data_IF_005339817401
#
_entry.id   IF_005339817401
#
_cell.length_a   1.000
_cell.length_b   1.000
_cell.length_c   1.000
_cell.angle_alpha   90.00
_cell.angle_beta   90.00
_cell.angle_gamma   90.00
#
_symmetry.space_group_name_H-M   'P 1'
#
loop_
_entity.id
_entity.type
_entity.pdbx_description
1 polymer ?
#
# COMPACT_ATOMS: atom_id res chain seq x y z
N UNK A 1 -12.24 29.66 -4.51
CA UNK A 1 -12.60 29.12 -4.79
C UNK A 1 -13.05 27.74 -3.75
N UNK A 2 -14.10 27.00 -3.95
CA UNK A 2 -14.36 26.19 -2.71
C UNK A 2 -14.08 25.00 -3.12
N UNK A 3 -12.44 24.53 -3.82
CA UNK A 3 -12.27 23.25 -4.65
C UNK A 3 -11.26 22.32 -3.45
N UNK A 4 -10.96 21.55 -3.20
CA UNK A 4 -9.82 20.27 -2.96
C UNK A 4 -9.00 20.17 -3.44
N UNK A 5 -7.59 21.04 -2.49
CA UNK A 5 -6.53 20.81 -3.03
C UNK A 5 -5.55 19.56 -2.30
N UNK A 6 -5.01 19.19 -3.11
CA UNK A 6 -3.74 17.58 -2.62
C UNK A 6 -2.33 17.91 -3.30
N UNK A 7 -1.29 18.58 -2.20
CA UNK A 7 -0.41 18.33 -2.27
C UNK A 7 0.36 17.00 -1.80
N UNK A 8 1.34 16.39 -2.55
CA UNK A 8 1.43 14.94 -2.26
C UNK A 8 3.16 14.94 -2.21
N UNK A 9 3.70 14.38 -0.97
CA UNK A 9 4.87 14.29 -0.69
C UNK A 9 5.85 15.58 -0.91
N UNK A 10 4.97 16.20 0.55
CA UNK A 10 5.68 17.68 0.83
C UNK A 10 6.99 17.47 1.21
N UNK A 11 7.54 16.44 1.86
CA UNK A 11 9.09 16.01 1.97
C UNK A 11 10.03 16.27 1.04
N UNK A 12 9.71 16.28 0.12
CA UNK A 12 10.41 16.57 -0.98
C UNK A 12 10.51 18.21 -1.48
N UNK A 13 9.59 18.54 -0.82
CA UNK A 13 9.88 20.06 -1.86
C UNK A 13 10.32 20.77 -0.64
N UNK A 14 11.51 20.34 0.13
CA UNK A 14 12.00 21.13 1.23
C UNK A 14 11.98 22.87 0.84
N UNK A 15 12.78 23.64 -0.15
CA UNK A 15 12.33 24.56 -0.38
C UNK A 15 11.20 25.51 -0.64
N UNK A 16 10.16 24.55 -1.02
CA UNK A 16 8.81 25.08 -1.10
C UNK A 16 8.27 25.73 0.59
N UNK A 17 8.80 24.91 1.31
CA UNK A 17 8.22 25.22 2.80
C UNK A 17 7.39 26.45 3.74
N UNK A 18 8.61 26.93 3.75
CA UNK A 18 8.64 28.49 3.79
C UNK A 18 7.05 29.74 3.01
N UNK A 19 7.17 28.59 1.87
CA UNK A 19 5.96 29.20 1.08
C UNK A 19 4.39 28.59 1.37
N UNK A 20 4.54 27.50 1.59
CA UNK A 20 3.15 26.68 2.06
C UNK A 20 2.97 27.38 3.36
N UNK A 21 3.58 27.85 4.19
CA UNK A 21 3.49 28.06 6.00
C UNK A 21 2.82 29.57 5.24
N UNK A 22 3.82 30.59 4.86
CA UNK A 22 3.10 31.99 4.32
C UNK A 22 1.20 31.23 4.20
N UNK A 23 1.44 30.76 2.72
CA UNK A 23 -0.08 30.57 2.32
C UNK A 23 -1.37 29.78 3.19
N UNK A 24 -0.64 29.21 4.31
CA UNK A 24 -1.54 28.71 5.24
C UNK A 24 -1.82 29.99 6.06
N UNK A 25 -0.96 30.89 6.24
CA UNK A 25 -0.91 31.54 7.69
C UNK A 25 -2.32 33.15 6.93
N UNK A 26 -2.52 32.87 5.46
CA UNK A 26 -3.25 33.66 5.07
C UNK A 26 -4.72 33.10 4.64
N UNK A 27 -4.40 32.15 5.36
CA UNK A 27 -6.04 31.72 5.56
C UNK A 27 -7.07 32.33 6.79
N UNK A 28 -8.09 32.94 6.25
CA UNK A 28 -9.08 33.01 7.01
C UNK A 28 -10.36 32.88 6.85
N UNK A 29 -11.06 31.99 8.05
CA UNK A 29 -12.44 31.58 8.02
C UNK A 29 -13.44 32.22 7.35
N UNK A 30 -12.97 33.35 7.55
CA UNK A 30 -14.45 34.86 7.50
C UNK A 30 -14.35 34.62 5.81
N UNK A 31 -13.57 34.65 5.32
CA UNK A 31 -13.18 35.33 3.71
C UNK A 31 -13.23 33.72 2.95
N UNK A 32 -12.60 32.39 3.45
CA UNK A 32 -12.62 31.81 2.50
C UNK A 32 -14.15 30.44 2.17
N UNK A 33 -14.37 30.06 1.36
CA UNK A 33 -15.65 29.53 1.07
C UNK A 33 -15.27 27.94 2.16
N UNK A 34 -16.71 27.72 2.97
CA UNK A 34 -16.44 26.60 3.59
C UNK A 34 -16.38 25.16 3.22
N UNK A 35 -16.27 25.00 1.81
CA UNK A 35 -16.35 24.32 0.71
C UNK A 35 -15.04 23.78 0.77
N UNK A 36 -13.75 24.45 0.85
CA UNK A 36 -12.29 24.17 1.18
C UNK A 36 -11.73 23.34 1.99
N UNK A 37 -10.68 23.03 1.23
CA UNK A 37 -9.89 21.92 2.08
C UNK A 37 -8.35 21.57 1.36
N UNK A 38 -7.73 21.81 1.72
CA UNK A 38 -5.94 21.27 1.67
C UNK A 38 -5.60 20.23 2.43
N UNK A 39 -4.92 19.14 1.67
CA UNK A 39 -4.47 17.85 1.95
C UNK A 39 -3.07 18.10 1.44
N UNK A 40 -2.67 17.53 2.79
CA UNK A 40 -1.06 17.35 2.57
C UNK A 40 -0.51 15.70 2.59
N UNK A 41 0.31 15.14 2.24
CA UNK A 41 0.89 13.93 2.35
C UNK A 41 2.14 14.02 2.82
N UNK A 42 2.77 13.51 3.64
CA UNK A 42 4.12 14.01 4.12
C UNK A 42 4.91 12.23 4.22
N UNK A 43 6.30 11.82 3.96
CA UNK A 43 6.71 11.20 5.50
C UNK A 43 7.19 12.41 6.49
N UNK A 44 7.27 11.78 8.10
CA UNK A 44 8.12 12.53 9.25
C UNK A 44 9.45 13.53 8.70
N UNK A 45 9.45 15.14 8.39
CA UNK A 45 10.36 15.38 8.38
C UNK A 45 10.73 16.60 8.95
N UNK A 46 11.45 17.00 9.34
CA UNK A 46 12.64 18.19 10.02
C UNK A 46 11.89 19.52 9.18
N UNK A 47 12.06 19.67 7.95
CA UNK A 47 11.88 20.65 7.19
C UNK A 47 10.13 20.84 7.30
N UNK A 48 9.16 20.14 7.69
CA UNK A 48 8.16 20.63 7.30
C UNK A 48 7.24 21.55 8.28
N UNK A 49 6.92 22.57 7.71
CA UNK A 49 6.50 23.84 8.89
C UNK A 49 5.89 23.03 10.10
N UNK A 50 6.17 23.53 11.46
CA UNK A 50 5.69 23.33 12.56
C UNK A 50 3.95 24.07 12.60
N UNK A 51 4.15 24.97 12.34
CA UNK A 51 3.13 26.15 12.25
C UNK A 51 2.12 25.60 11.26
N UNK A 52 1.82 24.69 10.10
CA UNK A 52 0.84 23.97 9.17
C UNK A 52 0.21 23.18 10.22
N UNK A 53 1.65 22.08 10.76
CA UNK A 53 1.30 21.41 11.67
C UNK A 53 0.06 21.82 12.98
N UNK A 54 0.61 22.74 13.72
CA UNK A 54 -0.27 23.04 14.90
C UNK A 54 -1.25 23.30 14.39
N UNK A 55 -2.24 24.14 13.34
CA UNK A 55 -3.09 24.28 12.98
C UNK A 55 -3.98 22.79 11.75
N UNK A 56 -3.02 22.34 11.27
CA UNK A 56 -3.75 21.47 11.04
C UNK A 56 -4.16 19.71 11.40
N UNK A 57 -5.08 18.92 10.88
CA UNK A 57 -5.81 17.96 11.34
C UNK A 57 -4.27 16.70 11.13
N UNK A 58 -3.62 16.05 11.95
CA UNK A 58 -2.87 15.17 11.39
C UNK A 58 -3.16 13.76 11.40
N UNK A 59 -3.14 13.15 10.57
CA UNK A 59 -3.37 11.22 10.57
C UNK A 59 -2.39 10.91 10.09
N UNK A 60 -1.85 9.96 10.97
CA UNK A 60 -0.97 8.63 10.39
C UNK A 60 -1.71 7.65 9.76
N UNK A 61 -1.14 7.45 8.30
CA UNK A 61 -1.77 6.08 7.38
C UNK A 61 -0.50 4.94 7.93
N UNK A 62 -0.82 4.09 8.91
CA UNK A 62 0.08 2.88 9.51
C UNK A 62 -0.46 2.13 8.96
N UNK A 63 0.07 0.90 8.21
CA UNK A 63 0.13 -0.22 7.95
C UNK A 63 -0.37 -0.94 9.20
N UNK A 64 -1.69 -2.37 8.27
CA UNK A 64 -2.29 -2.65 9.17
C UNK A 64 -1.36 -3.80 10.32
N UNK A 65 -1.80 -3.60 11.21
CA UNK A 65 -0.72 -4.35 12.12
C UNK A 65 -1.26 -6.09 12.82
N UNK A 66 -0.21 -6.75 12.66
CA UNK A 66 -0.27 -8.11 12.95
C UNK A 66 -0.59 -9.07 11.36
N UNK A 67 -0.29 -10.14 11.59
CA UNK A 67 -0.78 -10.89 10.43
C UNK A 67 -2.27 -11.17 9.88
N UNK A 68 -2.71 -11.42 10.59
CA UNK A 68 -4.12 -11.33 10.89
C UNK A 68 -4.69 -10.52 9.46
N UNK A 69 -4.32 -9.21 10.04
CA UNK A 69 -4.72 -8.14 9.35
C UNK A 69 -4.37 -7.68 7.93
N UNK A 70 -3.25 -7.79 7.97
CA UNK A 70 -2.68 -8.29 6.51
C UNK A 70 -3.19 -8.68 5.20
N UNK A 71 -3.17 -10.28 5.48
CA UNK A 71 -3.86 -11.09 5.40
C UNK A 71 -5.38 -10.74 4.82
N UNK A 72 -6.08 -10.47 5.61
CA UNK A 72 -7.77 -10.09 5.51
C UNK A 72 -7.61 -8.83 4.65
N UNK A 73 -6.90 -8.33 5.22
CA UNK A 73 -6.54 -6.63 3.71
C UNK A 73 -6.18 -7.05 2.39
N UNK A 74 -5.66 -7.95 1.70
CA UNK A 74 -5.31 -8.80 0.63
C UNK A 74 -6.25 -9.48 0.12
N UNK A 75 -6.82 -10.36 0.65
CA UNK A 75 -7.71 -11.84 0.38
C UNK A 75 -8.58 -10.93 0.26
N UNK A 76 -9.83 -10.22 1.25
CA UNK A 76 -10.91 -9.53 1.17
C UNK A 76 -11.25 -8.57 -0.49
N UNK A 77 -10.02 -7.86 -0.75
CA UNK A 77 -10.14 -7.41 -2.10
C UNK A 77 -11.05 -8.35 -3.34
N UNK A 78 -11.07 -9.34 -3.35
CA UNK A 78 -11.35 -10.75 -4.12
C UNK A 78 -13.36 -11.10 -3.71
N UNK A 79 -13.59 -10.43 -5.26
CA UNK A 79 -14.99 -11.17 -5.56
C UNK A 79 -15.24 -12.19 -5.79
N UNK A 80 -16.13 -13.23 -5.13
CA UNK A 80 -16.69 -14.29 -5.62
C UNK A 80 -16.14 -14.87 -6.81
N UNK A 81 -16.92 -14.43 -7.98
CA UNK A 81 -16.91 -14.35 -9.49
C UNK A 81 -15.57 -13.97 -9.52
N UNK A 82 -14.59 -13.62 -9.14
CA UNK A 82 -12.87 -13.73 -9.58
C UNK A 82 -12.35 -15.10 -8.90
N UNK A 83 -12.71 -15.23 -7.55
CA UNK A 83 -12.42 -16.50 -6.66
C UNK A 83 -12.65 -18.10 -7.77
N UNK A 84 -14.08 -18.02 -8.55
CA UNK A 84 -15.10 -18.70 -9.01
C UNK A 84 -14.24 -19.04 -10.72
N UNK A 85 -13.49 -17.86 -10.79
CA UNK A 85 -13.02 -17.63 -12.08
C UNK A 85 -12.26 -18.89 -13.50
N UNK A 86 -11.33 -19.20 -12.34
CA UNK A 86 -10.32 -20.35 -13.08
C UNK A 86 -11.30 -21.92 -12.64
N UNK A 87 -10.64 -23.20 -14.12
CA UNK A 87 -11.66 -24.26 -13.86
C UNK A 87 -11.22 -24.93 -12.91
N UNK A 88 -10.19 -24.79 -12.24
CA UNK A 88 -9.38 -25.17 -11.28
C UNK A 88 -9.37 -24.56 -9.69
N UNK A 89 -10.86 -24.07 -9.46
CA UNK A 89 -11.04 -23.08 -8.83
C UNK A 89 -11.01 -23.39 -7.26
N UNK A 90 -10.96 -24.68 -6.58
CA UNK A 90 -10.52 -25.30 -5.28
C UNK A 90 -9.16 -25.04 -5.27
N UNK A 91 -7.97 -25.36 -6.06
CA UNK A 91 -7.16 -25.11 -5.90
C UNK A 91 -6.84 -23.99 -6.14
N UNK A 92 -6.54 -23.11 -7.25
CA UNK A 92 -6.44 -21.51 -7.08
C UNK A 92 -7.27 -20.71 -5.77
N UNK A 93 -8.17 -21.44 -4.99
CA UNK A 93 -8.63 -20.28 -3.66
C UNK A 93 -7.66 -20.91 -2.71
N UNK A 94 -7.05 -22.17 -2.65
CA UNK A 94 -5.81 -22.73 -1.37
C UNK A 94 -4.40 -21.96 -2.03
N UNK A 95 -4.00 -21.68 -3.31
CA UNK A 95 -3.00 -21.33 -3.61
C UNK A 95 -2.86 -19.30 -3.42
N UNK A 96 -4.10 -19.15 -3.88
CA UNK A 96 -4.04 -17.72 -4.00
C UNK A 96 -4.38 -17.28 -2.25
N UNK A 97 -4.76 -17.86 -1.66
CA UNK A 97 -4.82 -17.21 -0.13
C UNK A 97 -3.36 -18.28 0.67
N UNK A 98 -2.48 -18.91 0.32
CA UNK A 98 -1.16 -18.92 0.34
C UNK A 98 -0.18 -17.94 0.11
N UNK A 99 -0.21 -17.63 -1.49
CA UNK A 99 -0.01 -15.80 -1.82
C UNK A 99 0.23 -14.74 -0.99
N UNK A 100 -1.46 -14.61 -0.42
CA UNK A 100 -1.49 -13.54 0.23
C UNK A 100 -1.12 -13.63 2.22
N UNK A 101 -1.00 -14.49 2.23
CA UNK A 101 -0.14 -15.16 3.41
C UNK A 101 1.21 -15.30 3.43
N UNK A 102 1.46 -15.57 2.37
CA UNK A 102 3.17 -15.11 2.05
C UNK A 102 3.24 -13.60 1.67
N UNK A 103 2.62 -12.82 1.41
CA UNK A 103 2.72 -11.19 1.08
C UNK A 103 2.76 -10.85 2.54
N UNK A 104 1.89 -11.13 3.24
CA UNK A 104 1.80 -10.80 4.56
C UNK A 104 2.83 -11.35 5.71
N UNK A 105 3.45 -12.01 5.44
CA UNK A 105 5.06 -12.69 6.29
C UNK A 105 5.65 -11.78 6.15
N UNK A 106 5.86 -11.80 4.40
CA UNK A 106 7.30 -10.70 3.68
C UNK A 106 7.10 -9.03 5.33
N UNK A 107 5.55 -8.70 4.85
CA UNK A 107 5.53 -7.21 5.40
C UNK A 107 5.36 -7.10 6.79
N UNK A 108 5.16 -8.12 7.64
CA UNK A 108 5.45 -8.55 9.00
C UNK A 108 6.61 -8.65 9.36
N UNK A 109 7.37 -9.09 8.39
CA UNK A 109 8.71 -9.51 8.97
C UNK A 109 9.57 -8.20 8.68
N UNK A 110 9.31 -7.00 7.98
CA UNK A 110 9.96 -6.25 8.09
C UNK A 110 10.31 -5.56 9.35
N UNK A 111 9.25 -5.18 10.06
CA UNK A 111 9.15 -4.87 11.52
C UNK A 111 10.28 -5.30 12.39
N UNK A 112 10.95 -6.11 12.23
CA UNK A 112 12.27 -7.06 12.61
C UNK A 112 13.67 -6.09 12.57
N UNK A 113 13.36 -5.32 11.48
CA UNK A 113 15.03 -5.03 11.07
C UNK A 113 15.71 -5.98 10.56
N UNK A 114 16.93 -6.34 11.24
CA UNK A 114 17.91 -7.09 10.32
C UNK A 114 17.76 -8.73 11.10
N UNK A 115 16.52 -8.73 12.17
CA UNK A 115 16.20 -9.99 12.45
C UNK A 115 15.02 -10.59 11.79
N UNK A 116 14.22 -9.73 11.15
CA UNK A 116 13.34 -10.22 9.77
C UNK A 116 14.43 -10.10 8.57
N UNK A 117 15.19 -9.56 8.08
CA UNK A 117 15.60 -9.21 7.10
C UNK A 117 17.03 -8.84 7.07
N UNK A 118 17.91 -9.08 6.22
CA UNK A 118 19.27 -8.39 6.85
C UNK A 118 19.73 -7.32 5.63
N UNK A 119 18.89 -7.41 4.08
CA UNK A 119 18.54 -6.50 3.42
C UNK A 119 17.19 -6.77 3.13
N UNK A 120 16.27 -4.88 3.35
CA UNK A 120 14.85 -5.50 3.40
C UNK A 120 14.27 -5.47 1.81
N UNK A 121 13.39 -6.46 1.72
CA UNK A 121 13.02 -6.76 0.01
C UNK A 121 11.48 -6.26 0.07
N UNK A 122 11.64 -5.71 -0.80
CA UNK A 122 10.14 -5.01 -0.99
C UNK A 122 8.82 -5.74 -1.77
N UNK A 123 9.02 -6.75 -1.39
CA UNK A 123 7.38 -7.14 -2.03
C UNK A 123 6.09 -6.44 -1.74
N UNK A 124 5.84 -5.55 -3.03
CA UNK A 124 4.55 -5.09 -3.13
C UNK A 124 3.59 -5.41 -3.18
N UNK A 125 2.39 -4.70 -3.61
CA UNK A 125 0.97 -4.96 -4.03
C UNK A 125 0.54 -5.30 -5.48
N UNK A 126 1.84 -4.65 -6.14
CA UNK A 126 2.25 -5.09 -8.06
C UNK A 126 2.86 -6.61 -8.04
N UNK A 127 3.64 -6.69 -6.90
CA UNK A 127 4.03 -7.79 -7.28
C UNK A 127 3.21 -8.98 -7.24
N UNK A 128 2.71 -9.14 -5.84
CA UNK A 128 1.34 -9.63 -5.77
C UNK A 128 0.67 -10.22 -6.65
N UNK A 129 -0.07 -8.99 -7.18
CA UNK A 129 -1.02 -8.68 -8.24
C UNK A 129 -0.16 -9.85 -9.19
N UNK A 130 1.03 -9.13 -9.84
CA UNK A 130 1.68 -10.09 -11.08
C UNK A 130 1.52 -11.70 -10.60
N UNK A 131 2.22 -11.83 -9.25
CA UNK A 131 2.01 -13.64 -8.76
C UNK A 131 0.31 -14.23 -9.05
N UNK A 132 -0.24 -13.44 -8.65
CA UNK A 132 -1.98 -13.67 -8.37
C UNK A 132 -2.40 -14.44 -10.06
N UNK A 133 -1.94 -13.30 -11.26
CA UNK A 133 -2.39 -13.62 -12.86
C UNK A 133 -1.33 -14.41 -13.08
N UNK A 134 -0.36 -14.44 -12.83
CA UNK A 134 1.27 -16.00 -13.55
C UNK A 134 -0.16 -16.88 -12.87
N UNK A 135 -0.28 -17.20 -11.25
CA UNK A 135 -1.06 -18.65 -10.94
C UNK A 135 -2.30 -18.76 -11.52
N UNK A 136 -3.13 -17.63 -12.10
CA UNK A 136 -4.12 -17.92 -12.53
C UNK A 136 -4.14 -18.64 -14.12
N UNK A 137 -2.89 -18.15 -14.75
CA UNK A 137 -2.37 -18.56 -16.05
C UNK A 137 -1.62 -19.61 -15.87
N UNK A 138 -0.93 -20.38 -15.15
CA UNK A 138 -0.58 -21.80 -14.56
C UNK A 138 -1.53 -22.87 -14.77
N UNK A 139 -2.75 -22.26 -13.71
CA UNK A 139 -3.73 -23.30 -13.58
C UNK A 139 -4.96 -23.80 -15.00
N UNK A 140 -4.87 -22.49 -15.75
CA UNK A 140 -5.38 -22.94 -16.85
C UNK A 140 -4.66 -23.70 -17.69
N UNK A 141 -3.57 -23.34 -18.41
CA UNK A 141 -2.60 -23.97 -19.27
C UNK A 141 -2.03 -25.22 -18.91
N UNK A 142 -1.95 -25.50 -17.31
CA UNK A 142 -1.18 -27.16 -17.00
C UNK A 142 -2.22 -27.92 -16.53
N UNK A 143 -2.64 -29.20 -17.33
CA UNK A 143 -3.52 -29.97 -16.21
C UNK A 143 -3.10 -30.95 -14.71
N UNK A 144 -2.04 -30.88 -14.40
CA UNK A 144 -1.39 -30.81 -13.30
C UNK A 144 -0.59 -29.08 -12.60
N UNK A 145 -0.50 -28.90 -11.50
CA UNK A 145 -0.67 -27.61 -10.96
C UNK A 145 1.42 -27.57 -11.02
N UNK A 146 1.90 -26.79 -11.81
CA UNK A 146 2.89 -27.03 -11.54
C UNK A 146 3.72 -26.23 -10.27
N UNK A 147 3.56 -26.59 -8.89
CA UNK A 147 4.43 -26.67 -8.26
C UNK A 147 5.91 -25.84 -8.18
N UNK A 148 6.60 -26.29 -8.67
CA UNK A 148 8.17 -25.95 -9.05
C UNK A 148 8.37 -24.32 -9.54
N UNK A 149 7.55 -24.17 -10.58
CA UNK A 149 7.24 -23.07 -11.37
C UNK A 149 6.94 -21.97 -10.79
N UNK A 150 5.61 -22.43 -10.05
CA UNK A 150 5.21 -21.46 -9.21
C UNK A 150 5.95 -20.78 -8.09
N UNK A 151 6.79 -21.60 -7.62
CA UNK A 151 7.33 -21.75 -6.02
C UNK A 151 8.62 -20.44 -6.69
N UNK A 152 9.15 -21.17 -7.87
CA UNK A 152 10.51 -20.17 -8.33
C UNK A 152 9.96 -18.75 -8.98
N UNK A 153 8.91 -18.46 -9.50
CA UNK A 153 8.39 -17.28 -10.29
C UNK A 153 8.16 -16.46 -8.52
N UNK A 154 7.32 -16.84 -8.01
CA UNK A 154 6.94 -15.89 -6.45
C UNK A 154 7.97 -15.98 -5.62
N UNK A 155 8.80 -16.78 -5.69
CA UNK A 155 10.03 -16.65 -4.51
C UNK A 155 11.91 -16.03 -4.93
N UNK A 156 11.73 -16.12 -6.41
CA UNK A 156 12.67 -15.98 -6.80
C UNK A 156 12.96 -14.83 -8.29
N UNK A 157 12.08 -14.87 -8.67
CA UNK A 157 12.25 -13.98 -9.92
C UNK A 157 10.95 -12.78 -9.56
N UNK A 158 11.03 -11.74 -8.41
CA UNK A 158 10.27 -10.83 -8.09
C UNK A 158 11.62 -9.64 -8.86
#
# INVERSE_FOLDING_TARGET
RGSWVLLQNCHLAVTWMPTLEHLVEQFNPETMKREFRLWLTSMPSTSFPVSVLQVGIKMTNEPPKGLRNNVMGSYTSFTDDFLDKCEKAPEFKKLLFALCFFHAVIQERRKFGPLGWNTPYEFTTADLSVCIRQLQHFLDIYDDIPYPVIQFLTGQID
#
